data_IF_447219988065
#
_entry.id   IF_447219988065
#
_cell.length_a   1.000
_cell.length_b   1.000
_cell.length_c   1.000
_cell.angle_alpha   90.00
_cell.angle_beta   90.00
_cell.angle_gamma   90.00
#
_symmetry.space_group_name_H-M   'P 1'
#
loop_
_entity.id
_entity.type
_entity.pdbx_description
1 polymer ?
#
# COMPACT_ATOMS: atom_id res chain seq x y z
N UNK A 1 23.99 10.24 28.61
CA UNK A 1 23.86 10.98 26.88
C UNK A 1 22.76 10.30 26.28
N UNK A 2 23.18 8.81 25.56
CA UNK A 2 22.67 8.26 24.61
C UNK A 2 21.19 8.05 24.90
N UNK A 3 20.72 7.87 26.32
CA UNK A 3 19.38 7.61 27.39
C UNK A 3 18.57 8.78 26.40
N UNK A 4 18.74 10.06 27.32
CA UNK A 4 18.05 11.27 26.74
C UNK A 4 18.03 11.66 25.19
N UNK A 5 18.55 11.29 24.35
CA UNK A 5 18.63 11.81 22.63
C UNK A 5 17.20 10.58 22.07
N UNK A 6 17.36 9.29 22.95
CA UNK A 6 16.17 8.55 22.41
C UNK A 6 14.91 8.93 22.96
N UNK A 7 14.59 9.60 24.14
CA UNK A 7 13.42 10.12 24.89
C UNK A 7 13.29 11.53 24.09
N UNK A 8 14.24 12.31 23.83
CA UNK A 8 14.00 13.35 23.36
C UNK A 8 13.44 13.57 21.72
N UNK A 9 14.08 12.58 20.56
CA UNK A 9 13.23 11.77 19.82
C UNK A 9 11.60 11.00 19.52
N UNK A 10 11.57 10.56 20.90
CA UNK A 10 10.21 10.22 20.96
C UNK A 10 9.20 11.16 21.07
N UNK A 11 10.06 12.15 22.05
CA UNK A 11 8.94 13.59 22.44
C UNK A 11 9.02 14.37 21.01
N UNK A 12 9.63 14.53 20.08
CA UNK A 12 9.70 15.04 19.00
C UNK A 12 8.70 14.77 18.14
N UNK A 13 8.70 13.35 18.12
CA UNK A 13 7.72 12.59 16.96
C UNK A 13 6.06 12.39 17.42
N UNK A 14 6.07 12.99 18.66
CA UNK A 14 4.83 13.23 19.48
C UNK A 14 4.36 14.95 19.14
N UNK A 15 5.25 15.60 19.10
CA UNK A 15 4.99 16.82 18.75
C UNK A 15 4.26 17.48 17.33
N UNK A 16 4.88 16.49 16.60
CA UNK A 16 4.30 16.88 14.49
C UNK A 16 3.05 16.70 14.46
N UNK A 17 2.19 15.54 15.55
CA UNK A 17 0.86 15.18 15.30
C UNK A 17 -0.33 16.44 15.98
N UNK A 18 -1.44 16.37 15.22
CA UNK A 18 -2.61 17.18 15.70
C UNK A 18 -2.87 18.95 15.37
N UNK A 19 -2.61 18.89 13.88
CA UNK A 19 -3.21 20.61 13.68
C UNK A 19 -4.55 20.40 13.21
N UNK A 20 -4.60 19.34 12.70
CA UNK A 20 -5.94 19.16 11.11
C UNK A 20 -7.10 18.44 12.26
N UNK A 21 -8.66 19.81 12.53
CA UNK A 21 -9.62 18.89 12.74
C UNK A 21 -10.13 18.04 11.55
N UNK A 22 -10.28 16.76 12.24
CA UNK A 22 -10.77 15.70 11.56
C UNK A 22 -11.47 15.86 10.13
N UNK A 23 -12.53 16.87 10.50
CA UNK A 23 -13.39 17.24 9.71
C UNK A 23 -13.11 18.04 8.17
N UNK A 24 -11.92 18.61 8.77
CA UNK A 24 -11.50 19.62 7.19
C UNK A 24 -10.49 18.69 6.73
N UNK A 25 -9.96 17.69 7.09
CA UNK A 25 -9.07 16.55 6.69
C UNK A 25 -9.87 16.17 5.52
N UNK A 26 -11.12 14.87 6.13
CA UNK A 26 -11.85 14.41 4.99
C UNK A 26 -12.60 15.14 4.75
N UNK A 27 -13.20 16.25 4.65
CA UNK A 27 -13.53 17.08 3.34
C UNK A 27 -12.68 16.85 1.98
N UNK A 28 -14.13 16.52 0.93
CA UNK A 28 -13.24 16.31 -0.20
C UNK A 28 -13.06 17.50 -0.76
N UNK A 29 -11.65 17.50 -1.59
CA UNK A 29 -10.91 18.53 -2.23
C UNK A 29 -11.72 19.04 -3.60
N UNK A 30 -11.81 20.43 -3.47
CA UNK A 30 -12.92 20.89 -4.92
C UNK A 30 -12.40 20.65 -6.15
N UNK A 31 -10.29 20.18 -6.31
CA UNK A 31 -10.07 19.92 -7.51
C UNK A 31 -8.41 19.14 -6.83
N UNK A 32 -8.38 18.36 -8.26
CA UNK A 32 -6.89 17.61 -7.64
C UNK A 32 -5.59 18.18 -6.59
N UNK A 33 -5.41 17.83 -5.67
CA UNK A 33 -4.01 18.12 -4.40
C UNK A 33 -3.40 17.22 -5.21
N UNK A 34 -2.11 17.95 -6.48
CA UNK A 34 -1.26 16.80 -6.82
C UNK A 34 0.47 16.21 -5.23
N UNK A 35 -0.16 17.22 -4.38
CA UNK A 35 1.09 16.84 -3.34
C UNK A 35 0.26 15.43 -2.41
N UNK A 36 -1.17 15.71 -2.05
CA UNK A 36 -1.96 14.88 -1.47
C UNK A 36 -1.89 13.58 -2.03
N UNK A 37 -2.20 13.29 -3.50
CA UNK A 37 -1.90 12.07 -4.42
C UNK A 37 -0.66 11.50 -4.04
N UNK A 38 0.39 12.28 -4.47
CA UNK A 38 1.31 11.69 -4.24
C UNK A 38 2.32 11.03 -3.03
N UNK A 39 1.57 11.62 -1.89
CA UNK A 39 1.81 11.11 -0.01
C UNK A 39 1.11 9.85 -0.53
N UNK A 40 -0.33 9.70 -0.80
CA UNK A 40 -0.86 8.62 -0.90
C UNK A 40 -0.44 7.27 -1.57
N UNK A 41 -0.01 7.76 -3.16
CA UNK A 41 1.10 6.50 -3.59
C UNK A 41 2.32 6.08 -3.14
N UNK A 42 3.07 7.12 -2.80
CA UNK A 42 4.07 6.59 -2.06
C UNK A 42 4.06 6.08 -1.06
N UNK A 43 2.67 6.36 -0.16
CA UNK A 43 2.84 5.79 1.22
C UNK A 43 2.41 4.15 0.99
N UNK A 44 1.11 3.95 0.16
CA UNK A 44 0.84 2.95 -0.53
C UNK A 44 2.02 1.93 -1.04
N UNK A 45 2.51 2.19 -1.78
CA UNK A 45 3.62 1.51 -2.43
C UNK A 45 4.72 1.10 -1.51
N UNK A 46 5.13 2.02 -0.67
CA UNK A 46 5.74 2.14 0.49
C UNK A 46 5.75 0.81 1.76
N UNK A 47 4.13 0.64 1.92
CA UNK A 47 3.41 -0.27 2.53
C UNK A 47 3.70 -1.32 1.79
N UNK A 48 3.40 -1.65 0.75
CA UNK A 48 3.15 -2.68 0.03
C UNK A 48 4.12 -3.61 -0.18
N UNK A 49 5.54 -2.96 -0.46
CA UNK A 49 6.80 -3.23 -0.53
C UNK A 49 7.31 -3.57 1.11
N UNK A 50 7.43 -3.14 1.53
CA UNK A 50 7.51 -3.31 3.50
C UNK A 50 6.68 -4.68 3.53
N UNK A 51 5.40 -4.62 3.54
CA UNK A 51 4.68 -5.93 3.46
C UNK A 51 5.28 -6.97 2.97
N UNK A 52 5.48 -6.83 1.36
CA UNK A 52 5.83 -8.25 0.73
C UNK A 52 7.73 -8.42 0.95
N UNK A 53 8.18 -7.52 1.81
CA UNK A 53 9.63 -7.92 2.22
C UNK A 53 9.76 -8.25 3.59
N UNK A 54 8.39 -8.23 4.26
CA UNK A 54 8.27 -8.57 5.64
C UNK A 54 8.00 -10.29 5.26
N UNK A 55 6.99 -10.48 4.65
CA UNK A 55 6.56 -11.63 4.33
C UNK A 55 7.32 -12.66 3.63
N UNK A 56 8.10 -11.96 2.44
CA UNK A 56 9.24 -12.91 2.19
C UNK A 56 10.06 -13.16 3.48
N UNK A 57 10.38 -12.20 4.46
CA UNK A 57 11.66 -12.68 5.45
C UNK A 57 10.45 -13.94 6.33
N UNK A 58 9.61 -13.68 6.64
CA UNK A 58 8.52 -14.69 7.45
C UNK A 58 8.53 -15.59 7.22
N UNK A 59 7.92 -15.93 6.12
CA UNK A 59 7.32 -17.28 5.36
C UNK A 59 8.31 -18.15 4.35
N UNK A 60 9.78 -17.49 3.61
CA UNK A 60 10.37 -18.26 2.91
C UNK A 60 11.67 -18.32 3.37
N UNK A 61 12.17 -17.16 4.34
CA UNK A 61 13.52 -17.35 4.62
C UNK A 61 14.57 -18.49 4.71
N UNK A 62 13.90 -19.79 4.86
CA UNK A 62 14.71 -21.00 4.90
C UNK A 62 14.12 -21.83 3.74
N UNK A 63 13.45 -21.54 2.86
CA UNK A 63 13.47 -22.20 1.44
C UNK A 63 14.47 -21.34 0.29
N UNK A 64 15.19 -22.53 -0.36
CA UNK A 64 16.22 -21.69 -1.93
C UNK A 64 14.78 -21.37 -2.94
N UNK A 65 15.98 -19.88 -3.19
CA UNK A 65 14.79 -19.43 -4.31
C UNK A 65 15.52 -20.23 -5.54
N UNK A 66 13.81 -19.84 -6.35
CA UNK A 66 14.44 -20.58 -7.91
C UNK A 66 14.91 -19.33 -8.82
N UNK A 67 15.57 -19.37 -9.79
CA UNK A 67 15.80 -18.47 -10.80
C UNK A 67 14.11 -17.96 -11.30
N UNK A 68 14.69 -16.58 -12.04
CA UNK A 68 12.98 -16.26 -12.51
C UNK A 68 13.16 -16.88 -13.99
N UNK A 69 11.87 -17.59 -14.00
CA UNK A 69 11.42 -18.26 -15.54
C UNK A 69 10.00 -17.55 -14.77
N UNK A 70 8.66 -17.65 -16.62
CA UNK A 70 7.48 -17.53 -17.15
C UNK A 70 7.30 -18.84 -17.32
N UNK A 71 6.13 -19.00 -16.68
CA UNK A 71 4.95 -20.36 -17.24
C UNK A 71 3.80 -19.77 -17.89
N UNK A 72 3.80 -20.55 -18.67
CA UNK A 72 2.46 -20.66 -19.42
C UNK A 72 1.15 -21.92 -18.59
N UNK A 73 0.48 -21.03 -18.39
CA UNK A 73 -1.09 -21.53 -17.30
C UNK A 73 -2.43 -21.38 -17.77
N UNK A 74 -2.43 -20.77 -19.18
CA UNK A 74 -3.83 -20.66 -20.07
C UNK A 74 -4.47 -22.25 -20.17
N UNK A 75 -3.95 -23.38 -20.14
CA UNK A 75 -4.89 -24.08 -19.70
C UNK A 75 -5.04 -24.76 -18.45
N UNK A 76 -5.21 -23.92 -17.51
CA UNK A 76 -5.22 -24.14 -15.82
C UNK A 76 -6.47 -24.06 -15.20
N UNK A 77 -7.69 -24.69 -14.58
CA UNK A 77 -8.13 -24.41 -13.93
C UNK A 77 -9.63 -23.46 -14.89
N UNK A 78 -9.44 -24.32 -15.81
CA UNK A 78 -10.78 -24.19 -17.26
C UNK A 78 -11.04 -22.99 -16.92
N UNK A 79 -10.16 -21.70 -16.95
CA UNK A 79 -10.20 -20.50 -16.92
C UNK A 79 -10.77 -19.49 -16.17
N UNK A 80 -11.56 -20.24 -14.75
CA UNK A 80 -11.86 -19.72 -13.50
C UNK A 80 -10.94 -18.42 -12.83
N UNK A 81 -9.94 -18.61 -13.21
CA UNK A 81 -8.71 -17.30 -12.80
C UNK A 81 -9.17 -16.35 -13.69
N UNK A 82 -8.98 -16.30 -14.50
CA UNK A 82 -9.40 -15.45 -15.89
C UNK A 82 -10.66 -14.67 -15.53
N UNK A 83 -11.80 -15.48 -15.28
CA UNK A 83 -12.79 -14.64 -15.28
C UNK A 83 -12.99 -13.80 -13.81
N UNK A 84 -12.36 -14.83 -12.96
CA UNK A 84 -11.79 -13.59 -11.94
C UNK A 84 -11.38 -12.57 -11.72
N UNK A 85 -10.13 -12.40 -12.35
CA UNK A 85 -9.34 -11.44 -12.91
C UNK A 85 -10.44 -10.06 -13.49
N UNK A 86 -11.03 -10.70 -14.70
CA UNK A 86 -11.99 -10.06 -15.21
C UNK A 86 -12.97 -9.10 -14.49
N UNK A 87 -13.83 -9.57 -13.55
CA UNK A 87 -14.34 -9.68 -12.55
C UNK A 87 -14.15 -8.52 -11.88
N UNK A 88 -12.93 -9.35 -11.05
CA UNK A 88 -12.14 -8.59 -9.79
C UNK A 88 -12.04 -6.96 -10.28
N UNK A 89 -11.45 -7.07 -11.32
CA UNK A 89 -10.72 -5.66 -12.12
C UNK A 89 -12.04 -4.69 -12.24
N UNK A 90 -12.97 -5.29 -12.77
CA UNK A 90 -14.18 -4.20 -13.15
C UNK A 90 -14.29 -3.57 -11.83
N UNK A 91 -14.92 -4.60 -10.79
CA UNK A 91 -15.12 -4.22 -9.60
C UNK A 91 -14.70 -3.25 -8.65
N UNK A 92 -13.19 -3.50 -8.84
CA UNK A 92 -12.52 -2.83 -7.96
C UNK A 92 -12.19 -1.31 -8.70
N UNK A 93 -12.12 -1.00 -10.41
CA UNK A 93 -11.87 -0.03 -10.79
C UNK A 93 -13.18 0.59 -10.86
N UNK A 94 -14.45 0.37 -10.84
CA UNK A 94 -15.31 0.55 -11.07
C UNK A 94 -15.51 1.53 -9.45
N UNK A 95 -15.02 1.14 -8.47
CA UNK A 95 -14.92 1.31 -7.29
C UNK A 95 -13.94 2.62 -6.78
N UNK A 96 -12.75 2.75 -7.37
CA UNK A 96 -11.43 3.27 -7.59
C UNK A 96 -12.33 4.72 -8.35
N UNK A 97 -13.14 4.37 -9.35
CA UNK A 97 -13.44 5.74 -9.58
C UNK A 97 -14.05 6.55 -9.25
N UNK A 98 -15.27 5.96 -8.47
CA UNK A 98 -16.09 6.55 -7.98
C UNK A 98 -15.91 7.16 -6.51
N UNK A 99 -14.45 6.76 -6.28
CA UNK A 99 -13.36 6.87 -4.84
C UNK A 99 -12.83 8.61 -5.39
N UNK A 100 -12.49 8.42 -6.83
CA UNK A 100 -11.72 9.15 -7.27
C UNK A 100 -12.34 10.66 -7.84
N UNK A 101 -13.61 10.59 -8.23
CA UNK A 101 -14.53 11.40 -8.86
C UNK A 101 -14.75 12.47 -8.13
#
# INVERSE_FOLDING_TARGET
>A
MIRAIRSLATLLFAATGFGQTIDTFLTPADSLNAARRNGVIISEAAIAAGAYLALNQLWYNDYEKSDFHIIDDSNEWLQVDKAGHAFSAYHLSRTSTDLFK
#
